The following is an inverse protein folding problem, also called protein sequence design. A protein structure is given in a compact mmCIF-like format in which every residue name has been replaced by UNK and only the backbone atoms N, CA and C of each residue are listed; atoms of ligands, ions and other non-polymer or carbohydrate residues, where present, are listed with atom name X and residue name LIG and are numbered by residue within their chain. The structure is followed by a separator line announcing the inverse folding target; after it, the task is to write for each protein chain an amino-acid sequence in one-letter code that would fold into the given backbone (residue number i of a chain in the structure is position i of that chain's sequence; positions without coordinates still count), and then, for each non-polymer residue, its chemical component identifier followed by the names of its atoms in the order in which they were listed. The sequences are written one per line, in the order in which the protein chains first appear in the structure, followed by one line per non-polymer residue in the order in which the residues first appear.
data_IF_716058877250
#
_entry.id   IF_716058877250
#
_cell.length_a   1.000
_cell.length_b   1.000
_cell.length_c   1.000
_cell.angle_alpha   90.00
_cell.angle_beta   90.00
_cell.angle_gamma   90.00
#
_symmetry.space_group_name_H-M   'P 1'
#
loop_
_entity.id
_entity.type
_entity.pdbx_description
1 polymer ?
#
# COMPACT_ATOMS: atom_id res chain seq x y z
N UNK A 1 1.85 -55.25 0.60
CA UNK A 1 2.70 -55.69 -0.72
C UNK A 1 1.86 -56.99 -1.61
N UNK A 2 2.26 -56.75 -3.29
CA UNK A 2 2.37 -57.81 -4.06
C UNK A 2 0.96 -57.68 -4.25
N UNK A 3 0.14 -56.63 -4.77
CA UNK A 3 -0.73 -57.06 -5.94
C UNK A 3 -0.03 -55.88 -7.61
N UNK A 4 0.96 -55.43 -7.44
CA UNK A 4 1.24 -55.16 -8.49
C UNK A 4 2.29 -55.95 -9.43
N UNK A 5 1.49 -56.94 -10.70
CA UNK A 5 2.33 -57.36 -11.40
C UNK A 5 1.45 -57.37 -12.85
N UNK A 6 1.73 -56.51 -13.95
CA UNK A 6 1.29 -56.34 -15.32
C UNK A 6 0.57 -57.60 -15.97
N UNK A 7 -0.27 -56.31 -16.47
CA UNK A 7 -0.53 -56.37 -17.89
C UNK A 7 -0.45 -55.25 -18.66
N UNK A 8 0.50 -55.40 -19.16
CA UNK A 8 0.56 -53.75 -20.67
C UNK A 8 0.63 -54.42 -21.20
N UNK A 9 0.22 -53.50 -22.84
CA UNK A 9 0.33 -54.41 -24.17
C UNK A 9 -0.79 -55.80 -24.98
N UNK A 10 -1.67 -55.27 -24.96
CA UNK A 10 -2.22 -55.57 -26.64
C UNK A 10 -3.30 -54.83 -26.86
N UNK A 11 -2.92 -53.80 -28.06
CA UNK A 11 -4.10 -52.48 -28.43
C UNK A 11 -5.05 -52.81 -28.97
N UNK A 12 -5.92 -52.41 -28.58
CA UNK A 12 -7.47 -51.92 -29.25
C UNK A 12 -8.17 -50.85 -28.10
N UNK A 13 -8.67 -49.42 -27.98
CA UNK A 13 -9.60 -48.42 -27.78
C UNK A 13 -9.87 -49.03 -26.46
N UNK A 14 -8.79 -48.60 -25.39
CA UNK A 14 -8.94 -48.69 -24.11
C UNK A 14 -10.36 -47.30 -23.26
N UNK A 15 -11.60 -47.11 -23.69
CA UNK A 15 -12.27 -46.84 -22.94
C UNK A 15 -12.75 -47.65 -21.86
N UNK A 16 -13.26 -46.98 -21.44
CA UNK A 16 -14.21 -47.42 -20.15
C UNK A 16 -14.60 -48.92 -20.46
N UNK A 17 -14.80 -50.11 -19.77
CA UNK A 17 -15.94 -50.78 -19.75
C UNK A 17 -17.09 -50.55 -19.41
N UNK A 18 -18.71 -50.77 -19.97
CA UNK A 18 -19.83 -50.76 -19.42
C UNK A 18 -19.85 -50.68 -18.18
N UNK A 19 -19.20 -51.56 -17.25
CA UNK A 19 -18.82 -52.26 -15.70
C UNK A 19 -18.36 -51.26 -15.15
N UNK A 20 -17.12 -50.75 -15.36
CA UNK A 20 -15.90 -49.69 -15.00
C UNK A 20 -17.03 -48.16 -14.87
N UNK A 21 -17.41 -47.86 -16.00
CA UNK A 21 -18.29 -46.62 -16.49
C UNK A 21 -19.30 -46.44 -15.36
N UNK A 22 -20.10 -47.43 -14.96
CA UNK A 22 -21.01 -47.98 -13.67
C UNK A 22 -20.38 -47.22 -13.00
N UNK A 23 -19.20 -48.15 -12.31
CA UNK A 23 -18.67 -47.89 -10.92
C UNK A 23 -18.26 -46.48 -10.93
N UNK A 24 -18.14 -46.28 -11.82
CA UNK A 24 -17.22 -44.67 -11.69
C UNK A 24 -18.51 -43.53 -11.66
N UNK A 25 -19.54 -43.35 -12.15
CA UNK A 25 -21.09 -42.46 -12.06
C UNK A 25 -21.15 -43.36 -10.63
N UNK A 26 -21.50 -44.20 -10.25
CA UNK A 26 -21.90 -44.69 -8.81
C UNK A 26 -21.12 -43.89 -8.11
N UNK A 27 -20.06 -44.38 -8.17
CA UNK A 27 -19.04 -43.54 -7.02
C UNK A 27 -19.14 -41.65 -7.13
N UNK A 28 -19.11 -41.51 -8.31
CA UNK A 28 -19.32 -40.07 -8.45
C UNK A 28 -20.74 -39.20 -8.02
N UNK A 29 -21.65 -40.68 -8.42
CA UNK A 29 -23.09 -40.10 -7.61
C UNK A 29 -22.98 -39.66 -5.74
N UNK A 30 -22.32 -41.10 -5.36
CA UNK A 30 -22.23 -40.79 -4.15
C UNK A 30 -21.20 -40.02 -3.17
N UNK A 31 -20.29 -39.63 -4.30
CA UNK A 31 -19.74 -38.24 -3.87
C UNK A 31 -20.55 -36.92 -3.99
N UNK A 32 -21.35 -37.06 -4.71
CA UNK A 32 -22.48 -35.58 -5.48
C UNK A 32 -23.00 -35.54 -3.88
N UNK A 33 -24.07 -37.09 -3.52
CA UNK A 33 -24.72 -37.33 -2.54
C UNK A 33 -23.92 -36.49 -1.22
N UNK A 34 -22.57 -37.06 -1.21
CA UNK A 34 -21.92 -36.41 0.13
C UNK A 34 -21.48 -35.08 0.24
N UNK A 35 -21.04 -34.21 -0.85
CA UNK A 35 -20.42 -33.07 -1.03
C UNK A 35 -21.69 -32.03 -1.31
N UNK A 36 -22.40 -32.37 -2.17
CA UNK A 36 -23.93 -31.83 -2.18
C UNK A 36 -24.44 -30.97 -0.92
N UNK A 37 -25.08 -31.81 0.02
CA UNK A 37 -25.50 -31.30 0.99
C UNK A 37 -24.31 -30.88 1.88
N UNK A 38 -23.02 -30.49 1.83
CA UNK A 38 -22.14 -30.03 2.64
C UNK A 38 -22.03 -28.80 2.51
N UNK A 39 -22.35 -28.69 0.49
CA UNK A 39 -22.02 -27.43 0.03
C UNK A 39 -22.98 -26.44 0.26
N UNK A 40 -24.22 -26.93 -0.11
CA UNK A 40 -25.56 -26.56 -0.21
C UNK A 40 -25.87 -25.03 0.95
N UNK A 41 -24.92 -25.48 1.79
CA UNK A 41 -25.69 -24.64 2.95
C UNK A 41 -24.47 -23.16 3.16
N UNK A 42 -23.65 -23.21 2.07
CA UNK A 42 -22.31 -21.99 2.58
C UNK A 42 -22.50 -21.02 1.95
N UNK A 43 -22.36 -20.07 2.59
CA UNK A 43 -22.71 -18.23 2.02
C UNK A 43 -21.68 -17.22 2.16
N UNK A 44 -21.33 -16.08 2.03
CA UNK A 44 -20.76 -15.19 1.55
C UNK A 44 -21.12 -13.71 2.17
N UNK A 45 -20.66 -13.58 3.52
CA UNK A 45 -21.67 -12.52 4.17
C UNK A 45 -20.13 -11.43 4.57
N UNK A 46 -20.48 -9.73 4.80
CA UNK A 46 -19.36 -8.93 5.10
C UNK A 46 -20.23 -7.90 6.40
N UNK A 47 -19.63 -6.97 6.10
CA UNK A 47 -19.86 -6.49 7.51
C UNK A 47 -19.47 -4.79 6.57
N UNK A 48 -20.01 -3.54 7.07
CA UNK A 48 -19.59 -2.18 7.06
C UNK A 48 -19.29 -1.77 8.42
N UNK A 49 -18.33 -2.08 8.68
CA UNK A 49 -18.17 -0.92 10.36
C UNK A 49 -18.65 0.69 10.29
N UNK A 50 -19.11 0.87 10.98
CA UNK A 50 -19.35 2.20 11.29
C UNK A 50 -18.96 3.08 12.43
N UNK A 51 -18.09 4.20 13.16
CA UNK A 51 -18.50 4.40 14.54
C UNK A 51 -18.90 6.21 14.29
N UNK A 52 -19.87 5.92 14.75
CA UNK A 52 -20.12 8.11 14.95
C UNK A 52 -20.54 8.13 16.35
N UNK A 53 -19.78 9.82 16.58
CA UNK A 53 -20.20 10.15 17.54
C UNK A 53 -20.99 11.53 16.87
N UNK A 54 -21.79 12.41 18.35
CA UNK A 54 -22.78 13.44 17.65
C UNK A 54 -22.73 13.87 16.42
N UNK A 55 -23.60 12.63 15.66
CA UNK A 55 -23.84 12.92 14.38
C UNK A 55 -22.66 12.67 13.34
N UNK A 56 -21.39 12.73 13.69
CA UNK A 56 -20.44 12.36 12.97
C UNK A 56 -19.92 11.54 13.32
N UNK A 57 -19.24 10.69 11.51
CA UNK A 57 -18.86 10.07 11.44
C UNK A 57 -16.77 9.87 12.10
N UNK A 58 -16.77 8.97 12.25
CA UNK A 58 -14.94 8.90 12.84
C UNK A 58 -14.59 7.50 12.57
N UNK A 59 -15.19 6.68 11.92
CA UNK A 59 -14.60 5.51 11.34
C UNK A 59 -15.20 4.48 9.94
N UNK A 60 -15.09 3.88 9.00
CA UNK A 60 -15.61 3.17 8.20
C UNK A 60 -14.96 1.99 7.78
N UNK A 61 -15.03 0.99 7.62
CA UNK A 61 -14.49 -0.06 7.18
C UNK A 61 -15.39 -1.50 6.23
N UNK A 62 -14.39 -2.50 5.73
CA UNK A 62 -15.43 -3.71 5.27
C UNK A 62 -14.22 -4.85 4.99
N UNK A 63 -14.22 -6.51 5.04
CA UNK A 63 -13.41 -7.66 4.99
C UNK A 63 -13.91 -8.59 4.08
N UNK A 64 -13.36 -10.00 3.95
CA UNK A 64 -13.76 -11.30 3.13
C UNK A 64 -13.99 -12.91 3.71
N UNK A 65 -15.28 -13.52 4.27
CA UNK A 65 -15.15 -14.71 4.44
C UNK A 65 -16.16 -15.83 3.98
N UNK A 66 -16.41 -17.03 4.40
CA UNK A 66 -17.30 -18.36 4.26
C UNK A 66 -17.73 -18.81 5.22
N UNK A 67 -19.09 -19.11 5.47
CA UNK A 67 -19.91 -20.44 6.45
C UNK A 67 -21.40 -20.46 6.14
N UNK A 68 -21.31 -21.60 7.03
CA UNK A 68 -22.80 -22.05 6.42
C UNK A 68 -23.91 -21.05 7.11
N UNK A 69 -24.56 -21.62 6.71
CA UNK A 69 -25.94 -20.32 6.54
C UNK A 69 -26.83 -20.40 8.19
N UNK A 70 -26.69 -21.15 9.02
CA UNK A 70 -27.67 -21.26 10.67
C UNK A 70 -26.17 -21.11 11.81
N UNK A 71 -25.26 -21.42 11.06
CA UNK A 71 -24.03 -21.42 12.23
C UNK A 71 -23.44 -19.84 12.48
N UNK A 72 -24.07 -19.18 12.92
CA UNK A 72 -23.56 -18.10 12.99
C UNK A 72 -22.99 -17.85 14.77
N UNK A 73 -21.94 -17.61 14.71
CA UNK A 73 -20.96 -18.01 15.74
C UNK A 73 -21.27 -16.62 16.57
N UNK A 74 -21.83 -17.15 17.78
CA UNK A 74 -22.58 -16.25 18.73
C UNK A 74 -21.70 -16.25 20.02
N UNK A 75 -20.26 -15.15 19.69
CA UNK A 75 -19.43 -14.83 20.73
C UNK A 75 -19.56 -14.00 21.79
N UNK A 76 -20.71 -14.58 22.65
CA UNK A 76 -20.18 -13.88 23.66
C UNK A 76 -19.32 -14.66 24.34
N UNK A 77 -18.34 -13.71 25.20
CA UNK A 77 -17.61 -13.91 26.42
C UNK A 77 -18.74 -14.20 27.40
N UNK A 78 -18.09 -15.17 28.25
CA UNK A 78 -18.63 -15.86 29.48
C UNK A 78 -18.54 -14.57 30.96
N UNK A 79 -19.19 -13.55 30.69
CA UNK A 79 -19.13 -12.78 31.22
C UNK A 79 -20.83 -12.35 32.25
N UNK A 80 -20.61 -12.43 33.51
CA UNK A 80 -22.19 -12.27 34.69
C UNK A 80 -22.84 -11.05 33.98
N UNK A 81 -24.08 -11.74 34.29
CA UNK A 81 -25.37 -10.40 34.09
C UNK A 81 -24.60 -9.25 35.36
N UNK A 82 -24.31 -9.29 36.04
CA UNK A 82 -23.72 -8.60 37.25
C UNK A 82 -22.26 -7.58 36.89
N UNK A 83 -21.44 -8.21 35.63
CA UNK A 83 -20.14 -7.39 34.84
C UNK A 83 -21.01 -6.61 33.79
N UNK A 84 -22.07 -7.14 33.83
CA UNK A 84 -22.74 -6.12 32.53
C UNK A 84 -23.36 -4.62 32.84
N UNK A 85 -23.92 -5.09 34.10
CA UNK A 85 -24.96 -3.88 35.10
C UNK A 85 -24.21 -2.62 34.89
N UNK A 86 -24.67 -1.74 34.14
CA UNK A 86 -25.10 -0.29 34.28
C UNK A 86 -23.82 0.42 32.46
N UNK A 87 -23.70 -0.97 32.11
CA UNK A 87 -22.70 -0.39 30.80
C UNK A 87 -23.64 -0.59 29.35
N UNK A 88 -23.70 0.35 28.76
CA UNK A 88 -24.26 0.90 27.51
C UNK A 88 -23.65 0.10 26.97
N UNK A 89 -24.33 -1.28 26.15
CA UNK A 89 -23.53 -2.05 25.13
C UNK A 89 -23.85 -1.51 23.86
N UNK A 90 -23.11 -0.68 22.35
CA UNK A 90 -23.45 -0.52 21.41
C UNK A 90 -23.16 -1.72 20.73
N UNK A 91 -24.28 -2.32 20.29
CA UNK A 91 -24.44 -3.07 19.00
C UNK A 91 -24.20 -2.89 17.89
N UNK A 92 -22.88 -3.09 17.29
CA UNK A 92 -22.26 -2.96 15.79
C UNK A 92 -23.28 -4.18 15.15
N UNK A 93 -24.00 -3.71 14.09
CA UNK A 93 -24.65 -4.29 13.22
C UNK A 93 -24.17 -4.36 11.43
N UNK A 94 -24.27 -5.93 11.02
CA UNK A 94 -23.34 -6.31 10.25
C UNK A 94 -24.07 -6.96 8.97
N UNK A 95 -23.74 -6.72 7.43
CA UNK A 95 -24.05 -6.87 6.48
C UNK A 95 -23.42 -7.47 5.13
N UNK A 96 -23.04 -8.33 4.45
CA UNK A 96 -22.76 -9.02 2.80
C UNK A 96 -21.67 -8.23 2.62
N UNK A 97 -20.70 -8.55 2.18
CA UNK A 97 -20.03 -10.28 1.77
C UNK A 97 -18.85 -10.46 1.52
N UNK A 98 -18.45 -11.24 3.36
CA UNK A 98 -17.22 -11.58 3.32
C UNK A 98 -16.77 -10.73 5.14
N UNK A 99 -16.21 -11.44 5.91
CA UNK A 99 -15.40 -10.99 7.06
C UNK A 99 -13.37 -11.82 7.62
N UNK A 100 -12.50 -11.11 7.19
CA UNK A 100 -11.51 -11.92 7.71
C UNK A 100 -11.31 -11.27 9.45
N UNK A 101 -11.47 -12.45 10.00
CA UNK A 101 -11.22 -12.20 11.80
C UNK A 101 -10.14 -11.28 12.04
N UNK A 102 -9.85 -10.55 13.17
CA UNK A 102 -11.37 -10.34 14.04
C UNK A 102 -10.72 -8.60 14.79
N UNK A 103 -11.36 -7.82 14.93
CA UNK A 103 -11.09 -6.61 16.67
C UNK A 103 -12.24 -6.02 17.24
N UNK A 104 -12.19 -6.57 18.08
CA UNK A 104 -13.22 -6.44 18.86
C UNK A 104 -12.67 -4.51 19.89
N UNK A 105 -13.41 -3.80 19.93
CA UNK A 105 -13.47 -2.95 20.99
C UNK A 105 -14.41 -2.38 21.83
N UNK A 106 -14.26 -2.24 22.71
CA UNK A 106 -15.42 -2.46 23.57
C UNK A 106 -15.57 -0.75 24.47
N UNK A 107 -16.32 0.07 23.83
CA UNK A 107 -16.53 1.25 24.18
C UNK A 107 -17.60 1.03 25.69
N UNK A 108 -17.42 1.47 26.87
CA UNK A 108 -18.45 1.87 28.22
C UNK A 108 -18.49 3.06 28.19
N UNK A 109 -19.36 3.45 28.31
CA UNK A 109 -20.25 4.90 29.13
C UNK A 109 -20.68 4.52 30.36
N UNK A 110 -20.26 5.01 31.14
CA UNK A 110 -20.90 3.56 32.60
C UNK A 110 -21.38 5.15 33.37
N UNK A 111 -22.73 5.39 33.46
CA UNK A 111 -24.12 6.00 34.11
C UNK A 111 -23.48 6.78 35.08
N UNK A 112 -23.69 7.60 35.44
CA UNK A 112 -23.35 8.77 36.56
C UNK A 112 -21.96 9.10 36.43
N UNK A 113 -20.98 8.98 35.30
CA UNK A 113 -19.46 9.21 35.20
C UNK A 113 -19.40 11.02 33.95
N UNK A 114 -18.04 11.33 34.10
CA UNK A 114 -18.05 12.72 32.98
C UNK A 114 -18.15 11.45 31.62
N UNK A 115 -18.72 12.36 30.41
CA UNK A 115 -18.30 11.40 29.40
C UNK A 115 -17.27 11.79 28.54
N UNK A 116 -16.31 12.31 29.13
CA UNK A 116 -15.08 12.72 28.65
C UNK A 116 -14.22 11.40 29.51
N UNK A 117 -14.53 10.48 30.08
CA UNK A 117 -13.98 9.04 30.54
C UNK A 117 -14.51 8.06 29.58
N UNK A 118 -14.15 7.76 28.32
CA UNK A 118 -14.48 6.74 27.53
C UNK A 118 -13.28 6.02 27.90
N UNK A 119 -13.47 4.93 28.95
CA UNK A 119 -13.08 3.85 29.01
C UNK A 119 -12.57 2.86 27.94
N UNK A 120 -11.66 1.71 27.80
CA UNK A 120 -11.37 1.04 26.51
C UNK A 120 -11.26 -0.40 27.88
N UNK A 121 -11.37 -1.86 27.23
CA UNK A 121 -11.17 -2.91 27.93
C UNK A 121 -10.87 -3.57 26.88
N UNK A 122 -9.83 -4.35 27.51
CA UNK A 122 -9.09 -5.60 26.88
C UNK A 122 -9.48 -6.52 27.34
N UNK A 123 -9.29 -7.77 26.82
CA UNK A 123 -9.42 -9.24 27.51
C UNK A 123 -8.03 -9.87 27.51
N UNK A 124 -7.88 -9.51 28.96
CA UNK A 124 -6.22 -9.98 29.36
C UNK A 124 -6.42 -11.28 30.00
N UNK A 125 -6.53 -13.03 29.46
CA UNK A 125 -7.14 -14.07 30.52
C UNK A 125 -8.33 -14.12 30.25
N UNK A 126 -9.40 -14.24 31.17
CA UNK A 126 -10.52 -14.67 31.50
C UNK A 126 -10.92 -13.26 31.96
N UNK A 127 -10.22 -12.25 32.44
CA UNK A 127 -11.07 -11.10 32.68
C UNK A 127 -10.20 -9.92 31.97
N UNK A 128 -11.59 -8.94 32.01
CA UNK A 128 -11.73 -7.60 31.01
C UNK A 128 -10.62 -6.80 32.30
N UNK A 129 -9.74 -5.94 31.78
CA UNK A 129 -8.95 -4.82 32.12
C UNK A 129 -8.92 -3.87 31.77
N UNK A 130 -10.00 -2.71 32.76
CA UNK A 130 -9.72 -0.93 32.16
C UNK A 130 -8.54 -0.63 31.50
N UNK A 131 -8.46 0.36 30.34
CA UNK A 131 -7.32 1.09 29.46
C UNK A 131 -7.64 2.71 29.45
N UNK A 132 -7.08 3.51 29.88
CA UNK A 132 -7.62 4.84 29.42
C UNK A 132 -6.78 5.26 28.16
N UNK A 133 -8.01 6.03 27.48
CA UNK A 133 -7.19 6.33 26.44
C UNK A 133 -6.84 7.83 26.88
N UNK A 134 -4.93 8.03 26.31
CA UNK A 134 -4.19 9.34 27.00
C UNK A 134 -3.99 10.44 25.77
N UNK A 135 -4.12 9.40 24.48
CA UNK A 135 -3.99 10.22 23.21
C UNK A 135 -4.87 9.61 22.15
N UNK A 136 -5.32 10.49 21.51
CA UNK A 136 -5.74 9.98 19.73
C UNK A 136 -5.33 10.69 18.90
N UNK A 137 -4.96 10.60 17.57
CA UNK A 137 -4.71 10.83 16.30
C UNK A 137 -5.11 10.44 15.39
N UNK A 138 -5.20 10.52 14.61
CA UNK A 138 -4.75 10.47 13.26
C UNK A 138 -4.16 9.18 12.82
N UNK A 139 -2.99 9.13 13.29
CA UNK A 139 -1.73 8.39 13.11
C UNK A 139 -2.04 7.02 14.39
N UNK A 140 -2.67 7.19 15.23
CA UNK A 140 -2.33 6.48 16.27
C UNK A 140 -3.14 6.83 17.57
N UNK A 141 -3.60 5.33 18.20
CA UNK A 141 -4.43 5.78 19.85
C UNK A 141 -3.32 5.01 20.88
N UNK A 142 -2.87 6.48 21.92
CA UNK A 142 -2.31 5.37 23.05
C UNK A 142 -2.81 5.84 24.34
N UNK A 143 -2.96 4.46 25.07
CA UNK A 143 -3.87 3.66 25.86
C UNK A 143 -2.64 3.69 27.68
N UNK A 144 -3.36 3.70 28.25
CA UNK A 144 -3.03 3.68 29.39
C UNK A 144 -3.41 2.23 30.77
N UNK A 145 -2.85 1.51 30.96
CA UNK A 145 -3.22 0.03 31.77
C UNK A 145 -3.29 0.05 32.87
N UNK A 146 -3.69 -0.62 33.90
CA UNK A 146 -4.10 -0.09 35.20
C UNK A 146 -2.81 -0.81 36.10
N UNK A 147 -1.48 -0.83 35.43
CA UNK A 147 -0.13 -0.89 36.02
C UNK A 147 0.17 0.29 36.09
N UNK A 148 -0.09 1.52 34.81
CA UNK A 148 0.49 3.04 34.45
C UNK A 148 1.28 2.65 33.21
N UNK A 149 1.12 1.37 32.68
CA UNK A 149 1.92 1.28 31.72
C UNK A 149 1.14 1.75 30.20
N UNK A 150 1.97 2.45 29.14
CA UNK A 150 1.77 3.00 28.17
C UNK A 150 1.27 1.84 26.68
N UNK A 151 0.77 2.07 26.05
CA UNK A 151 0.27 0.84 24.77
C UNK A 151 -0.03 1.56 23.67
N UNK A 152 0.70 1.98 22.44
CA UNK A 152 0.21 2.59 20.87
C UNK A 152 -0.50 1.40 20.27
N UNK A 153 -1.18 1.45 19.88
CA UNK A 153 -2.28 1.05 18.91
C UNK A 153 -1.78 1.98 17.82
N UNK A 154 -1.29 1.77 16.74
CA UNK A 154 -1.03 1.87 15.47
C UNK A 154 -1.16 0.95 14.60
N UNK A 155 -2.22 1.48 13.68
CA UNK A 155 -2.72 0.49 12.86
C UNK A 155 -1.62 0.50 11.43
N UNK A 156 -0.86 1.16 11.73
CA UNK A 156 0.50 0.83 10.42
C UNK A 156 1.91 0.75 11.03
N UNK A 157 1.95 0.85 12.12
CA UNK A 157 3.36 0.14 12.53
C UNK A 157 3.72 -1.59 12.45
N UNK A 158 4.76 -1.00 11.58
CA UNK A 158 5.82 -2.32 11.33
C UNK A 158 6.59 -1.94 13.14
N UNK A 159 7.10 -3.61 13.49
CA UNK A 159 6.99 -4.07 14.77
C UNK A 159 8.37 -3.27 15.33
N UNK A 160 7.86 -1.99 16.21
CA UNK A 160 9.09 -1.76 17.07
C UNK A 160 10.12 -2.22 18.29
N UNK A 161 10.87 -3.24 17.36
CA UNK A 161 11.71 -3.12 18.76
C UNK A 161 11.96 -2.32 19.45
N UNK A 162 11.68 -1.95 20.51
CA UNK A 162 11.98 -0.66 21.95
C UNK A 162 13.52 -0.11 21.70
N UNK A 163 14.14 0.58 21.75
CA UNK A 163 14.70 1.49 22.45
C UNK A 163 16.23 1.31 21.84
N UNK A 164 16.61 1.95 20.64
CA UNK A 164 17.87 2.57 21.07
C UNK A 164 17.72 3.69 20.17
N UNK A 165 18.92 4.88 20.56
CA UNK A 165 19.17 6.13 20.04
C UNK A 165 20.15 5.53 18.38
N UNK A 166 19.44 4.97 17.63
CA UNK A 166 20.13 5.12 16.22
C UNK A 166 19.76 5.54 15.28
N UNK A 167 20.75 6.03 14.45
CA UNK A 167 20.35 6.12 13.18
C UNK A 167 20.07 5.38 12.03
N UNK A 168 19.29 6.16 10.77
CA UNK A 168 19.29 5.41 9.69
C UNK A 168 18.31 4.58 9.26
N UNK A 169 18.23 3.83 8.14
CA UNK A 169 17.45 3.04 7.24
C UNK A 169 17.45 1.27 7.97
N UNK A 170 16.28 0.93 8.58
CA UNK A 170 16.29 0.21 9.48
C UNK A 170 16.95 -1.27 9.46
N UNK A 171 17.37 -1.96 9.81
CA UNK A 171 18.54 -2.84 10.31
C UNK A 171 18.31 -4.32 8.97
N UNK A 172 18.91 -4.69 7.91
CA UNK A 172 18.62 -5.81 7.10
C UNK A 172 18.09 -6.95 7.79
N UNK A 173 16.46 -7.08 7.83
CA UNK A 173 16.44 -8.11 8.52
C UNK A 173 16.38 -9.58 7.91
N UNK A 174 16.15 -10.73 8.56
CA UNK A 174 16.00 -12.14 8.04
C UNK A 174 15.05 -12.31 7.87
N UNK A 175 14.85 -13.41 6.14
CA UNK A 175 13.05 -13.78 5.72
C UNK A 175 12.61 -14.30 6.79
N UNK A 176 11.41 -13.83 6.92
CA UNK A 176 10.26 -14.81 7.82
C UNK A 176 9.98 -16.10 7.17
N UNK A 177 8.81 -16.74 7.42
CA UNK A 177 8.42 -18.24 7.20
C UNK A 177 7.80 -17.97 6.16
N UNK A 178 7.88 -18.99 4.44
CA UNK A 178 6.95 -18.52 3.33
C UNK A 178 7.57 -17.58 2.59
N UNK A 179 8.43 -17.03 2.81
CA UNK A 179 9.07 -15.31 2.30
C UNK A 179 10.33 -16.45 0.86
N UNK A 180 10.02 -16.13 -0.05
CA UNK A 180 11.34 -16.43 -1.32
C UNK A 180 11.93 -15.06 -0.99
N UNK A 181 13.38 -15.76 -0.95
CA UNK A 181 14.52 -15.17 -0.82
C UNK A 181 15.00 -15.00 -2.44
N UNK A 182 15.13 -13.06 -2.69
CA UNK A 182 15.59 -13.27 -3.87
C UNK A 182 17.48 -12.66 -4.00
N UNK A 183 18.08 -12.78 -4.69
CA UNK A 183 18.90 -12.54 -4.50
C UNK A 183 20.25 -12.11 -5.98
N UNK A 184 19.05 -12.52 -7.45
CA UNK A 184 19.89 -12.29 -8.38
C UNK A 184 18.46 -12.09 -9.32
N UNK A 185 18.99 -11.17 -10.32
CA UNK A 185 17.85 -10.40 -11.18
C UNK A 185 17.54 -11.56 -11.80
N UNK A 186 17.99 -13.00 -12.10
CA UNK A 186 17.44 -13.81 -12.68
C UNK A 186 16.02 -14.44 -12.06
N UNK A 187 16.65 -14.20 -10.43
CA UNK A 187 15.40 -14.68 -9.12
C UNK A 187 14.18 -13.59 -9.48
N UNK A 188 14.59 -12.34 -9.74
CA UNK A 188 13.39 -11.30 -9.30
C UNK A 188 12.85 -11.52 -10.95
N UNK A 189 13.57 -11.65 -12.02
CA UNK A 189 12.58 -11.75 -13.52
C UNK A 189 11.84 -13.20 -13.36
N UNK A 190 11.86 -14.27 -12.47
CA UNK A 190 11.40 -15.12 -12.28
C UNK A 190 9.52 -15.10 -12.26
N UNK A 191 9.39 -13.91 -10.90
CA UNK A 191 8.22 -13.18 -10.41
C UNK A 191 6.96 -13.31 -11.62
N UNK A 192 5.88 -14.33 -11.43
CA UNK A 192 4.80 -13.96 -12.07
C UNK A 192 4.83 -15.17 -13.82
N UNK A 193 6.31 -15.86 -13.63
CA UNK A 193 6.80 -16.35 -15.14
C UNK A 193 7.62 -17.98 -14.47
N UNK A 194 7.69 -18.10 -13.21
CA UNK A 194 8.20 -19.43 -13.25
C UNK A 194 6.83 -19.74 -11.69
N UNK A 195 6.26 -20.78 -12.09
CA UNK A 195 5.07 -21.41 -11.01
C UNK A 195 5.90 -21.37 -9.55
N UNK A 196 7.40 -21.50 -9.29
CA UNK A 196 7.94 -21.40 -7.96
C UNK A 196 7.91 -19.94 -7.40
N UNK A 197 7.65 -18.61 -8.26
CA UNK A 197 7.51 -17.46 -7.85
C UNK A 197 6.31 -16.92 -8.44
N UNK A 198 4.89 -17.09 -8.03
CA UNK A 198 3.77 -17.05 -8.00
C UNK A 198 3.69 -15.17 -7.50
N UNK A 199 2.69 -14.75 -8.08
CA UNK A 199 2.75 -13.43 -8.15
C UNK A 199 1.63 -13.20 -6.97
N UNK A 200 1.56 -13.94 -5.92
CA UNK A 200 0.82 -13.86 -4.57
C UNK A 200 1.32 -13.95 -3.28
N UNK A 201 2.87 -14.56 -3.57
CA UNK A 201 3.97 -15.43 -2.62
C UNK A 201 4.01 -13.27 -1.48
N UNK A 202 5.20 -13.69 -1.09
CA UNK A 202 5.67 -13.28 -0.32
C UNK A 202 7.57 -13.17 -0.89
N UNK A 203 8.03 -12.05 -0.72
CA UNK A 203 9.56 -11.90 -1.54
C UNK A 203 10.75 -11.21 -0.60
N UNK A 204 11.20 -11.21 -0.39
CA UNK A 204 12.27 -9.98 0.25
C UNK A 204 14.17 -10.48 -0.35
N UNK A 205 14.36 -9.21 -0.60
CA UNK A 205 15.85 -9.36 -1.67
C UNK A 205 17.19 -9.66 0.07
N UNK A 206 18.15 -9.79 -0.50
CA UNK A 206 18.91 -10.14 0.62
C UNK A 206 20.20 -9.72 -0.24
N UNK A 207 20.77 -9.09 -1.47
CA UNK A 207 21.42 -8.35 -2.02
C UNK A 207 20.79 -7.74 -2.81
N UNK A 208 21.77 -6.72 -3.31
CA UNK A 208 21.77 -5.45 -4.18
C UNK A 208 21.61 -6.23 -5.80
N UNK A 209 20.69 -6.18 -6.54
CA UNK A 209 20.39 -6.53 -7.58
C UNK A 209 20.90 -5.47 -9.13
N UNK A 210 21.02 -6.21 -10.14
CA UNK A 210 21.54 -5.52 -11.31
C UNK A 210 20.96 -5.48 -12.61
N UNK A 211 19.92 -5.24 -13.02
CA UNK A 211 19.05 -5.22 -14.43
C UNK A 211 19.92 -4.86 -15.62
N UNK A 212 21.26 -4.69 -15.69
CA UNK A 212 22.15 -4.19 -16.98
C UNK A 212 22.23 -5.46 -17.47
N UNK A 213 21.70 -6.82 -16.96
CA UNK A 213 21.53 -7.86 -18.38
C UNK A 213 19.74 -8.11 -18.62
N UNK A 214 19.32 -7.30 -18.57
CA UNK A 214 17.39 -7.20 -19.04
C UNK A 214 17.79 -6.01 -19.91
N UNK A 215 18.39 -5.50 -20.63
CA UNK A 215 18.48 -4.14 -21.61
C UNK A 215 17.73 -4.94 -22.96
N UNK A 216 17.77 -6.01 -23.43
CA UNK A 216 17.70 -6.30 -24.55
C UNK A 216 15.85 -6.24 -24.88
N UNK A 217 15.43 -6.31 -26.12
CA UNK A 217 13.80 -6.41 -26.52
C UNK A 217 12.94 -5.42 -25.73
N UNK A 218 13.33 -3.86 -25.74
CA UNK A 218 12.97 -3.05 -25.09
C UNK A 218 12.93 -2.83 -23.18
N UNK A 219 13.99 -4.14 -23.20
CA UNK A 219 14.45 -3.71 -21.70
C UNK A 219 13.50 -4.57 -20.53
N UNK A 220 13.61 -4.78 -19.06
CA UNK A 220 12.84 -5.26 -18.51
C UNK A 220 11.45 -5.24 -18.33
N UNK A 221 10.97 -6.85 -18.68
CA UNK A 221 9.47 -6.85 -18.57
C UNK A 221 8.55 -6.67 -17.29
N UNK A 222 7.69 -6.04 -16.89
CA UNK A 222 7.41 -5.14 -15.61
C UNK A 222 6.63 -6.80 -15.07
N UNK A 223 6.28 -6.84 -13.83
CA UNK A 223 6.31 -8.21 -12.81
C UNK A 223 4.40 -7.53 -12.57
N UNK A 224 3.70 -8.61 -13.27
CA UNK A 224 2.52 -8.41 -12.95
C UNK A 224 1.49 -7.03 -13.79
N UNK A 225 0.25 -7.72 -14.71
CA UNK A 225 -0.28 -6.89 -15.58
C UNK A 225 -1.85 -7.10 -15.21
N UNK A 226 -2.32 -5.90 -16.58
CA UNK A 226 -4.06 -6.12 -15.76
C UNK A 226 -4.93 -6.89 -15.40
N UNK A 227 -4.55 -7.92 -15.85
CA UNK A 227 -5.08 -9.67 -15.78
C UNK A 227 -4.61 -10.06 -14.93
N UNK A 228 -3.34 -10.21 -15.05
CA UNK A 228 -2.49 -11.07 -14.06
C UNK A 228 -1.74 -10.09 -12.81
N UNK A 229 -2.48 -9.32 -12.00
CA UNK A 229 -1.76 -8.59 -11.38
C UNK A 229 -0.60 -8.90 -10.06
N UNK A 230 0.19 -8.31 -10.05
CA UNK A 230 1.32 -8.61 -8.47
C UNK A 230 -0.02 -8.24 -7.45
N UNK A 231 -0.04 -9.26 -6.18
CA UNK A 231 -1.08 -9.44 -5.18
C UNK A 231 -0.42 -9.28 -4.23
N UNK A 232 0.91 -9.80 -4.19
CA UNK A 232 2.35 -10.54 -3.19
C UNK A 232 2.09 -9.30 -2.12
N UNK A 233 3.30 -9.85 -1.45
CA UNK A 233 3.98 -9.02 -0.63
C UNK A 233 5.88 -9.07 -1.08
N UNK A 234 6.15 -7.22 -1.06
CA UNK A 234 7.70 -7.38 -1.73
C UNK A 234 8.13 -6.49 -1.10
N UNK A 235 8.95 -6.79 0.00
CA UNK A 235 9.82 -5.80 0.92
C UNK A 235 11.66 -5.98 0.14
N UNK A 236 12.21 -4.83 -0.44
CA UNK A 236 12.90 -4.52 -0.75
C UNK A 236 14.61 -4.66 0.38
N UNK A 237 14.02 -4.53 2.02
CA UNK A 237 15.06 -4.75 2.94
C UNK A 237 16.37 -4.32 2.43
N UNK A 238 16.32 -2.77 2.53
CA UNK A 238 17.06 -1.86 2.50
C UNK A 238 18.32 -2.72 1.44
N UNK A 239 17.84 -3.23 0.43
CA UNK A 239 19.29 -3.48 -0.61
C UNK A 239 18.58 -2.35 -1.65
N UNK A 240 19.46 -2.14 -2.94
CA UNK A 240 18.93 -1.70 -4.21
C UNK A 240 18.60 -2.32 -5.18
N UNK A 241 17.79 -2.09 -6.29
CA UNK A 241 17.83 -2.70 -7.43
C UNK A 241 18.45 -1.42 -8.60
N UNK A 242 19.54 -1.54 -9.87
CA UNK A 242 19.87 -1.14 -10.09
C UNK A 242 19.67 -0.87 -11.98
N UNK A 243 19.70 0.05 -12.91
CA UNK A 243 19.94 0.04 -13.62
C UNK A 243 18.74 -0.50 -14.52
N UNK A 244 17.71 -0.35 -13.46
CA UNK A 244 16.11 -0.43 -14.65
C UNK A 244 16.00 -0.39 -15.61
N UNK A 245 16.61 -0.62 -17.35
CA UNK A 245 15.87 -0.68 -18.76
C UNK A 245 14.45 -0.68 -19.16
N UNK A 246 14.00 0.21 -19.21
CA UNK A 246 12.49 -0.12 -19.78
C UNK A 246 12.31 0.68 -20.85
N UNK A 247 12.04 0.31 -22.19
CA UNK A 247 11.51 0.87 -23.68
C UNK A 247 10.52 0.50 -24.63
N UNK A 248 9.31 1.26 -23.96
CA UNK A 248 8.27 -0.03 -24.58
C UNK A 248 7.16 1.47 -24.85
N UNK A 249 7.40 2.89 -25.29
CA UNK A 249 6.68 4.04 -25.51
C UNK A 249 5.35 3.68 -26.24
N UNK A 250 5.12 2.62 -26.52
CA UNK A 250 3.76 2.46 -27.22
C UNK A 250 3.02 1.27 -26.40
N UNK A 251 2.99 0.94 -25.19
CA UNK A 251 2.32 -0.24 -24.60
C UNK A 251 1.99 0.53 -22.92
N UNK A 252 1.10 0.53 -22.17
CA UNK A 252 1.10 0.68 -21.17
C UNK A 252 1.41 0.12 -19.92
N UNK A 253 1.46 0.74 -18.50
CA UNK A 253 1.66 -0.20 -16.91
C UNK A 253 2.98 -0.87 -17.28
N UNK A 254 4.25 0.73 -17.42
CA UNK A 254 5.29 0.32 -17.41
C UNK A 254 6.21 0.70 -16.23
N UNK A 255 6.92 -0.34 -15.41
CA UNK A 255 7.84 0.22 -14.43
C UNK A 255 8.58 -1.16 -13.82
N UNK A 256 9.14 -1.67 -12.61
CA UNK A 256 9.20 -2.35 -12.15
C UNK A 256 8.12 -3.52 -12.01
N UNK A 257 6.98 -3.24 -11.39
CA UNK A 257 6.08 -3.63 -11.45
C UNK A 257 4.80 -3.03 -12.60
N UNK A 258 3.95 -3.94 -13.35
CA UNK A 258 3.30 -3.39 -14.37
C UNK A 258 2.14 -3.18 -13.62
N UNK A 259 1.35 -3.99 -12.70
CA UNK A 259 0.24 -3.48 -12.37
C UNK A 259 0.25 -4.37 -10.63
N UNK A 260 -0.47 -3.67 -9.73
CA UNK A 260 -0.15 -3.74 -8.49
C UNK A 260 -2.43 -4.31 -7.71
N UNK A 261 -2.10 -5.13 -7.45
CA UNK A 261 -3.63 -5.18 -6.64
C UNK A 261 -3.99 -5.76 -5.46
N UNK A 262 -3.77 -5.26 -4.22
CA UNK A 262 -3.98 -5.63 -2.74
C UNK A 262 -2.81 -5.74 -2.21
N UNK A 263 -1.74 -5.26 -3.30
CA UNK A 263 -0.18 -5.82 -2.60
C UNK A 263 0.07 -4.97 -1.73
N UNK A 264 1.26 -5.36 -0.91
CA UNK A 264 2.44 -4.52 -0.31
C UNK A 264 3.96 -4.54 -0.68
N UNK A 265 4.25 -3.37 -1.47
CA UNK A 265 5.91 -3.02 -1.45
C UNK A 265 6.13 -1.94 -0.58
N UNK A 266 6.89 -3.08 -0.06
CA UNK A 266 7.97 -1.66 0.89
C UNK A 266 9.93 -1.66 0.88
N UNK A 267 10.41 -0.73 1.31
CA UNK A 267 11.78 -0.61 1.04
C UNK A 267 11.77 -0.87 -0.10
N UNK A 268 11.60 -0.24 -1.19
CA UNK A 268 12.26 -0.71 -2.47
C UNK A 268 12.86 0.44 -3.12
N UNK A 269 14.64 0.37 -3.19
CA UNK A 269 15.14 1.88 -3.65
C UNK A 269 15.55 1.24 -5.30
N UNK A 270 15.16 2.06 -6.13
CA UNK A 270 15.76 1.91 -7.57
C UNK A 270 16.48 2.81 -8.00
N UNK A 271 17.41 2.32 -8.15
CA UNK A 271 18.87 3.60 -8.89
C UNK A 271 19.27 3.41 -10.47
N UNK A 272 19.32 4.70 -11.01
CA UNK A 272 19.97 4.78 -12.34
C UNK A 272 18.88 4.09 -13.16
N UNK A 273 17.70 4.26 -13.20
CA UNK A 273 16.78 3.90 -13.72
C UNK A 273 16.46 4.49 -15.44
N UNK A 274 16.24 4.14 -16.39
CA UNK A 274 15.48 4.80 -17.84
C UNK A 274 14.11 4.16 -18.45
N UNK A 275 12.86 4.61 -17.70
CA UNK A 275 11.70 3.99 -17.97
C UNK A 275 10.89 4.93 -19.04
N UNK A 276 10.77 4.33 -20.57
CA UNK A 276 10.27 4.72 -21.53
C UNK A 276 8.80 4.18 -21.57
N UNK A 277 7.90 4.49 -21.62
CA UNK A 277 6.34 3.73 -21.82
C UNK A 277 5.41 4.82 -22.15
N UNK A 278 4.13 4.17 -22.32
CA UNK A 278 2.80 4.65 -23.07
C UNK A 278 2.04 6.04 -22.05
N UNK A 279 1.03 4.86 -21.47
CA UNK A 279 -0.14 5.29 -20.71
C UNK A 279 0.62 4.74 -19.00
N UNK A 280 0.43 4.97 -18.16
CA UNK A 280 0.46 4.63 -16.82
C UNK A 280 2.16 3.96 -16.62
N UNK A 281 3.01 5.55 -16.06
CA UNK A 281 4.05 4.72 -16.50
C UNK A 281 5.56 5.47 -14.98
N UNK A 282 5.77 4.52 -14.18
CA UNK A 282 6.34 5.16 -13.02
C UNK A 282 7.39 3.86 -12.38
N UNK A 283 8.38 4.76 -12.73
CA UNK A 283 10.10 3.43 -12.17
C UNK A 283 9.68 2.10 -11.62
N UNK A 284 8.61 2.46 -10.18
CA UNK A 284 8.67 1.49 -9.33
C UNK A 284 6.93 0.48 -9.70
N UNK A 285 6.22 1.16 -10.24
CA UNK A 285 4.76 0.63 -10.60
C UNK A 285 4.32 1.39 -11.50
N UNK A 286 3.68 1.02 -12.72
CA UNK A 286 3.06 1.82 -13.70
C UNK A 286 1.58 2.26 -13.29
N UNK A 287 0.80 0.80 -12.96
CA UNK A 287 -0.48 1.47 -11.98
C UNK A 287 -0.80 0.26 -10.18
N UNK A 288 -1.24 0.97 -9.39
CA UNK A 288 -1.78 0.55 -8.12
C UNK A 288 -3.08 0.66 -7.92
N UNK A 289 -3.96 -0.96 -7.41
CA UNK A 289 -4.92 -0.63 -7.08
C UNK A 289 -5.50 -1.38 -5.85
N UNK A 290 -6.12 -0.53 -5.16
CA UNK A 290 -5.71 -1.12 -3.31
C UNK A 290 -4.98 -1.26 -2.64
N UNK A 291 -3.54 -0.99 -3.10
CA UNK A 291 -2.37 -1.74 -2.89
C UNK A 291 -1.50 -0.30 -2.29
N UNK A 292 -0.45 -0.85 -0.90
CA UNK A 292 0.39 -0.02 -0.24
C UNK A 292 1.26 -0.42 -0.50
N UNK A 293 2.04 1.30 -0.94
CA UNK A 293 3.72 1.34 -0.80
C UNK A 293 4.17 1.94 -0.07
N UNK A 294 5.24 1.48 0.43
CA UNK A 294 5.91 2.84 2.01
C UNK A 294 7.35 1.75 1.36
N UNK A 295 8.07 2.99 1.79
CA UNK A 295 9.76 3.06 2.31
C UNK A 295 10.11 3.42 0.96
N UNK A 296 9.69 3.67 -0.60
CA UNK A 296 10.31 3.36 -1.47
C UNK A 296 10.87 4.28 -2.41
N UNK A 297 11.93 4.37 -3.18
CA UNK A 297 12.16 5.29 -3.78
C UNK A 297 13.45 5.15 -5.17
N UNK A 298 13.50 6.47 -6.11
CA UNK A 298 13.63 6.44 -7.88
C UNK A 298 14.52 7.41 -7.72
N UNK A 299 15.86 7.26 -8.63
CA UNK A 299 16.53 7.81 -9.10
C UNK A 299 16.55 7.19 -10.80
N UNK A 300 17.32 8.47 -11.58
CA UNK A 300 17.13 8.22 -13.15
C UNK A 300 16.39 9.07 -14.19
N UNK A 301 16.23 8.34 -15.50
CA UNK A 301 15.01 9.01 -15.84
C UNK A 301 13.59 8.18 -16.22
N UNK A 302 12.68 8.90 -16.42
CA UNK A 302 11.31 8.22 -16.38
C UNK A 302 10.52 9.24 -17.41
N UNK A 303 9.53 8.86 -18.55
CA UNK A 303 9.30 9.48 -19.55
C UNK A 303 8.31 8.13 -20.37
N UNK A 304 6.69 9.18 -20.51
CA UNK A 304 6.06 8.74 -21.28
C UNK A 304 4.54 9.80 -21.48
N UNK A 305 3.81 8.91 -22.00
CA UNK A 305 2.29 10.01 -22.84
C UNK A 305 1.67 10.21 -21.68
N UNK A 306 0.72 9.70 -20.52
CA UNK A 306 -0.75 9.81 -19.78
C UNK A 306 -0.30 9.09 -18.63
N UNK A 307 -0.40 9.67 -17.23
CA UNK A 307 -0.35 9.59 -16.10
C UNK A 307 0.91 8.62 -15.84
N UNK A 308 2.05 9.66 -16.01
CA UNK A 308 4.10 9.51 -15.96
C UNK A 308 3.83 10.06 -14.43
N UNK A 309 5.06 9.56 -13.93
CA UNK A 309 5.35 9.53 -12.74
C UNK A 309 6.66 9.08 -12.16
N UNK A 310 7.46 9.49 -11.22
CA UNK A 310 8.47 9.15 -10.98
C UNK A 310 9.12 7.67 -10.32
N UNK A 311 7.85 7.74 -9.32
CA UNK A 311 7.82 6.74 -8.76
C UNK A 311 6.33 5.52 -9.21
N UNK A 312 5.21 6.61 -9.19
CA UNK A 312 4.42 5.87 -9.51
C UNK A 312 3.61 6.30 -10.80
N UNK A 313 3.18 5.59 -12.10
CA UNK A 313 2.27 6.44 -12.76
C UNK A 313 0.31 6.53 -12.13
N UNK A 314 -0.12 5.67 -11.74
CA UNK A 314 -1.05 6.37 -11.27
C UNK A 314 -1.59 5.55 -9.72
N UNK A 315 -1.85 5.88 -8.95
CA UNK A 315 -2.53 5.72 -6.95
C UNK A 315 -3.70 6.02 -7.34
N UNK A 316 -4.56 4.42 -7.62
CA UNK A 316 -6.00 4.28 -7.59
C UNK A 316 -6.70 3.34 -6.67
N UNK A 317 -8.18 3.80 -5.82
CA UNK A 317 -8.65 2.92 -5.47
C UNK A 317 -8.07 2.82 -4.05
N UNK A 318 -8.62 3.77 -2.88
CA UNK A 318 -8.13 3.69 -1.76
C UNK A 318 -6.70 2.72 -1.61
N UNK A 319 -5.80 3.18 -2.72
CA UNK A 319 -4.36 2.67 -2.64
C UNK A 319 -3.49 4.17 -1.83
N UNK A 320 -2.47 3.79 -1.21
CA UNK A 320 -1.56 4.30 -0.48
C UNK A 320 0.12 4.39 -0.85
N UNK A 321 0.35 5.89 -1.35
CA UNK A 321 2.21 5.82 -1.01
C UNK A 321 2.52 6.48 0.13
N UNK A 322 3.41 6.09 0.68
CA UNK A 322 4.07 6.80 1.73
C UNK A 322 5.44 7.33 2.35
N UNK A 323 5.78 7.48 2.62
CA UNK A 323 8.00 7.50 3.18
C UNK A 323 7.93 7.14 2.07
N UNK A 324 8.00 7.91 1.06
CA UNK A 324 8.57 7.60 -0.56
C UNK A 324 9.25 8.64 -1.66
N UNK A 325 10.24 8.74 -2.48
CA UNK A 325 10.37 9.92 -3.03
C UNK A 325 10.96 9.44 -4.11
N UNK A 326 11.10 10.35 -4.84
CA UNK A 326 11.98 10.33 -6.51
C UNK A 326 12.95 11.83 -6.74
N UNK A 327 13.80 10.91 -7.19
CA UNK A 327 14.95 12.07 -7.70
C UNK A 327 14.94 12.12 -9.47
N UNK A 328 14.29 11.09 -9.63
CA UNK A 328 14.18 11.01 -11.17
C UNK A 328 13.76 11.96 -12.06
N UNK A 329 14.71 12.46 -13.03
CA UNK A 329 13.70 13.38 -14.22
C UNK A 329 12.42 12.87 -14.83
N UNK A 330 11.69 13.95 -15.16
CA UNK A 330 10.63 13.20 -15.80
C UNK A 330 9.82 14.12 -16.87
N UNK A 331 9.64 13.24 -18.00
CA UNK A 331 9.49 13.84 -19.54
C UNK A 331 7.60 13.05 -20.28
N UNK A 332 7.11 13.86 -19.63
CA UNK A 332 5.54 13.76 -20.83
C UNK A 332 6.05 13.55 -22.45
N UNK A 333 6.23 12.90 -22.90
CA UNK A 333 6.21 12.98 -24.31
C UNK A 333 4.78 13.51 -25.44
N UNK A 334 5.02 14.50 -25.71
CA UNK A 334 4.00 15.10 -27.19
C UNK A 334 2.81 15.33 -26.52
N UNK A 335 1.72 15.47 -26.96
CA UNK A 335 0.25 15.95 -26.16
C UNK A 335 0.28 15.12 -24.67
N UNK A 336 1.18 15.03 -23.82
CA UNK A 336 1.38 14.74 -22.32
C UNK A 336 0.13 15.03 -21.70
N UNK A 337 -0.07 14.19 -20.36
CA UNK A 337 -1.11 14.30 -18.95
C UNK A 337 -0.97 13.85 -18.16
N UNK A 338 -1.13 14.60 -17.09
CA UNK A 338 -0.96 14.46 -15.65
C UNK A 338 0.71 13.75 -15.58
N UNK A 339 1.25 14.28 -15.47
CA UNK A 339 2.81 14.53 -15.44
C UNK A 339 3.42 14.73 -14.24
N UNK A 340 3.88 13.88 -13.26
CA UNK A 340 3.93 14.75 -11.90
C UNK A 340 5.55 14.09 -11.37
N UNK A 341 6.19 15.09 -10.39
CA UNK A 341 7.68 14.03 -10.19
C UNK A 341 7.72 13.03 -9.59
N UNK A 342 6.80 12.20 -8.81
CA UNK A 342 6.32 11.11 -8.08
C UNK A 342 5.35 10.64 -8.75
N UNK A 343 3.88 10.89 -8.46
CA UNK A 343 2.79 10.48 -9.01
C UNK A 343 2.07 10.90 -10.09
N UNK A 344 1.67 10.27 -11.27
CA UNK A 344 1.19 11.05 -12.41
C UNK A 344 -0.16 11.13 -12.26
N UNK A 345 -0.70 10.21 -10.94
CA UNK A 345 -2.23 10.57 -11.18
C UNK A 345 -2.48 9.71 -9.36
N UNK A 346 -2.99 10.71 -8.56
CA UNK A 346 -3.74 10.17 -7.63
C UNK A 346 -5.45 10.07 -7.41
N UNK A 347 -5.83 9.08 -7.47
CA UNK A 347 -7.45 8.88 -7.52
C UNK A 347 -8.80 8.19 -6.88
N UNK A 348 -9.83 8.30 -6.39
CA UNK A 348 -10.66 7.56 -5.91
C UNK A 348 -10.23 7.51 -4.55
N UNK A 349 -9.84 8.04 -3.72
CA UNK A 349 -9.98 8.02 -1.83
C UNK A 349 -8.36 7.32 -1.87
N UNK A 350 -7.22 7.71 -2.47
CA UNK A 350 -5.94 7.18 -2.47
C UNK A 350 -4.99 8.40 -1.59
N UNK A 351 -3.98 7.91 -1.03
CA UNK A 351 -3.54 9.08 -0.40
C UNK A 351 -1.72 8.93 -0.33
N UNK A 352 -1.68 10.00 -0.81
CA UNK A 352 0.06 10.19 -0.80
C UNK A 352 0.37 11.27 0.39
N UNK A 353 1.44 10.36 1.36
CA UNK A 353 1.71 10.95 2.74
C UNK A 353 3.04 10.71 2.98
N UNK A 354 3.39 11.58 3.83
CA UNK A 354 5.31 11.79 4.22
C UNK A 354 6.42 11.29 2.73
N UNK A 355 6.13 12.55 1.76
CA UNK A 355 6.37 12.11 0.69
C UNK A 355 6.93 13.24 -0.63
N UNK A 356 7.98 12.96 -1.48
CA UNK A 356 8.54 14.17 -2.49
C UNK A 356 9.10 13.56 -3.42
N UNK A 357 9.29 14.88 -4.46
CA UNK A 357 10.09 15.16 -5.13
C UNK A 357 10.93 15.98 -5.71
N UNK A 358 12.47 15.78 -6.10
CA UNK A 358 13.01 16.71 -6.32
C UNK A 358 14.11 16.82 -8.10
N UNK A 359 13.75 15.46 -8.66
CA UNK A 359 13.78 15.27 -10.26
C UNK A 359 12.82 16.14 -11.21
N UNK A 360 13.76 17.15 -12.21
CA UNK A 360 12.98 18.30 -13.00
C UNK A 360 11.88 17.42 -13.75
N UNK A 361 10.19 17.96 -14.02
CA UNK A 361 9.11 17.77 -14.40
C UNK A 361 9.02 18.73 -15.66
N UNK A 362 9.04 17.94 -16.99
CA UNK A 362 8.73 18.63 -18.22
C UNK A 362 7.54 17.91 -18.86
N UNK A 363 6.05 18.22 -19.08
CA UNK A 363 4.71 17.89 -19.64
C UNK A 363 4.19 18.89 -20.55
N UNK A 364 2.84 18.58 -20.97
CA UNK A 364 2.25 19.38 -21.52
C UNK A 364 0.98 19.50 -20.88
N UNK A 365 0.49 19.07 -20.28
CA UNK A 365 -0.49 19.25 -19.58
C UNK A 365 -0.69 18.56 -18.67
N UNK A 366 -1.60 19.21 -17.20
CA UNK A 366 -1.69 18.92 -15.98
C UNK A 366 -0.17 18.60 -15.12
N UNK A 367 0.48 19.50 -15.22
CA UNK A 367 1.82 18.91 -14.88
C UNK A 367 2.54 19.39 -13.32
N UNK A 368 2.57 18.54 -12.34
CA UNK A 368 3.17 19.10 -11.27
C UNK A 368 4.61 18.69 -10.71
N UNK A 369 4.98 19.74 -10.10
CA UNK A 369 6.07 19.19 -9.24
C UNK A 369 6.35 17.95 -8.23
N UNK A 370 5.09 17.33 -7.88
CA UNK A 370 4.99 16.05 -6.73
C UNK A 370 4.07 15.38 -7.77
N UNK A 371 2.55 15.74 -7.98
CA UNK A 371 1.23 15.46 -8.78
C UNK A 371 0.98 16.13 -9.67
N UNK A 372 0.52 15.28 -10.95
CA UNK A 372 0.25 15.63 -12.28
C UNK A 372 -1.14 16.08 -11.56
N UNK A 373 -1.97 14.82 -11.83
CA UNK A 373 -3.74 15.11 -11.18
C UNK A 373 -3.80 14.44 -9.89
N UNK A 374 -4.58 15.36 -8.74
CA UNK A 374 -4.98 14.96 -7.77
C UNK A 374 -6.64 14.73 -7.90
N UNK A 375 -7.81 13.85 -7.66
CA UNK A 375 -8.95 14.11 -7.49
C UNK A 375 -9.30 12.78 -6.82
N UNK A 376 -10.52 13.02 -6.35
CA UNK A 376 -11.47 12.33 -5.66
C UNK A 376 -12.71 11.40 -6.29
N UNK A 377 -12.74 11.81 -8.23
CA UNK A 377 -13.43 11.64 -8.76
C UNK A 377 -14.63 11.12 -8.35
N UNK A 378 -15.62 9.66 -7.49
CA UNK A 378 -16.44 9.73 -7.01
C UNK A 378 -16.85 9.27 -5.69
N UNK A 379 -15.37 9.66 -5.19
CA UNK A 379 -15.02 8.51 -3.89
C UNK A 379 -14.53 9.74 -2.92
N UNK A 380 -14.50 10.31 -2.16
CA UNK A 380 -14.28 11.13 -1.00
C UNK A 380 -12.93 10.64 -0.48
N UNK A 381 -11.59 11.36 -0.45
CA UNK A 381 -10.71 11.44 0.53
C UNK A 381 -9.64 10.73 0.20
N UNK A 382 -9.40 11.36 -1.58
CA UNK A 382 -7.96 11.54 -1.94
C UNK A 382 -7.23 12.69 -1.36
N UNK A 383 -6.22 12.37 -0.55
CA UNK A 383 -5.30 13.48 -0.19
C UNK A 383 -4.23 13.45 -0.22
N UNK A 384 -3.34 14.49 -0.76
CA UNK A 384 -1.97 14.81 -0.35
C UNK A 384 -1.56 15.45 0.73
N UNK A 385 -0.91 14.65 1.63
CA UNK A 385 -0.51 15.40 3.32
C UNK A 385 1.19 15.24 3.12
N UNK A 386 1.47 16.02 4.10
CA UNK A 386 3.18 16.71 5.11
C UNK A 386 3.88 15.98 3.81
N UNK A 387 3.97 16.48 2.18
CA UNK A 387 4.65 15.89 0.87
C UNK A 387 4.99 17.53 0.51
N UNK A 388 6.33 17.13 -0.15
CA UNK A 388 6.59 18.32 -0.77
C UNK A 388 7.63 18.29 -2.79
N UNK A 389 7.79 19.46 -2.56
CA UNK A 389 8.28 19.19 -4.45
C UNK A 389 9.79 20.41 -4.57
N UNK A 390 10.67 19.97 -5.22
CA UNK A 390 11.74 21.17 -5.38
C UNK A 390 12.16 21.02 -6.89
N UNK A 391 12.10 20.15 -7.52
CA UNK A 391 12.28 19.94 -9.35
C UNK A 391 11.72 20.82 -9.85
N UNK A 392 12.55 21.73 -10.77
CA UNK A 392 12.15 22.48 -11.96
C UNK A 392 10.74 21.68 -12.57
N UNK A 393 9.96 22.89 -12.87
CA UNK A 393 8.65 22.34 -13.18
C UNK A 393 7.79 23.16 -14.61
N UNK A 394 8.19 22.61 -16.08
CA UNK A 394 7.88 23.20 -17.18
C UNK A 394 6.60 22.40 -17.54
N UNK A 395 5.63 23.54 -17.68
CA UNK A 395 4.33 22.77 -18.86
C UNK A 395 3.80 23.81 -19.35
N UNK A 396 2.98 23.27 -20.72
CA UNK A 396 2.17 24.45 -21.33
C UNK A 396 0.78 24.68 -21.14
N UNK A 397 0.19 23.82 -19.70
CA UNK A 397 -1.62 24.15 -19.36
C UNK A 397 -1.32 23.64 -17.89
N UNK A 398 -2.18 24.27 -17.04
CA UNK A 398 -2.66 23.43 -15.36
C UNK A 398 -1.10 23.16 -14.84
N UNK A 399 -0.21 24.10 -15.00
CA UNK A 399 1.07 23.73 -14.17
C UNK A 399 1.18 24.07 -12.86
N UNK A 400 2.03 23.34 -11.85
CA UNK A 400 2.07 23.66 -10.43
C UNK A 400 3.17 23.11 -9.64
N UNK A 401 3.61 24.03 -8.79
CA UNK A 401 5.04 23.62 -7.98
C UNK A 401 4.42 22.58 -7.12
N UNK A 402 3.64 22.03 -6.96
CA UNK A 402 3.09 20.99 -5.82
C UNK A 402 1.88 20.13 -7.04
N UNK A 403 0.88 20.20 -6.85
CA UNK A 403 -0.36 19.87 -7.60
C UNK A 403 -0.45 20.39 -9.24
N UNK A 404 -0.39 19.68 -10.09
CA UNK A 404 -0.90 20.31 -11.42
C UNK A 404 -2.63 20.50 -11.70
N UNK A 405 -3.42 19.84 -11.50
CA UNK A 405 -4.98 19.60 -11.24
C UNK A 405 -5.42 19.42 -9.96
N UNK A 406 -5.95 19.64 -9.28
CA UNK A 406 -6.65 19.68 -8.08
C UNK A 406 -8.29 19.35 -8.30
N UNK A 407 -8.73 17.98 -8.35
CA UNK A 407 -10.41 17.91 -8.22
C UNK A 407 -11.09 17.62 -7.32
N UNK A 408 -11.19 18.35 -6.48
CA UNK A 408 -11.85 18.25 -5.10
C UNK A 408 -11.04 17.54 -4.41
N UNK A 409 -9.85 16.83 -4.17
CA UNK A 409 -8.97 16.63 -3.33
C UNK A 409 -8.73 17.26 -2.00
N UNK A 410 -8.38 16.59 -1.41
CA UNK A 410 -7.59 17.83 0.10
C UNK A 410 -5.78 17.76 0.43
N UNK A 411 -5.45 18.89 0.06
CA UNK A 411 -3.95 18.58 0.28
C UNK A 411 -4.06 19.80 1.02
N UNK A 412 -2.85 18.94 2.35
CA UNK A 412 -2.54 19.53 3.98
C UNK A 412 -1.28 19.32 4.32
N UNK A 413 -0.63 20.57 4.83
CA UNK A 413 0.85 20.85 5.12
C UNK A 413 1.35 20.39 4.14
N UNK A 414 1.69 20.22 3.08
CA UNK A 414 2.42 20.34 1.49
C UNK A 414 2.91 21.33 1.12
N UNK A 415 3.80 21.62 0.78
CA UNK A 415 4.82 22.66 -0.10
C UNK A 415 5.43 22.05 -0.71
N UNK A 416 5.84 23.54 -1.78
CA UNK A 416 6.47 23.53 -2.80
C UNK A 416 7.60 24.26 -3.08
N UNK A 417 8.89 24.38 -3.11
CA UNK A 417 9.82 25.45 -3.42
C UNK A 417 9.30 26.23 -4.63
N UNK A 418 9.19 27.77 -4.64
CA UNK A 418 8.96 28.49 -5.45
C UNK A 418 9.72 29.32 -6.42
N UNK A 419 11.30 28.97 -6.11
CA UNK A 419 12.33 29.05 -6.50
C UNK A 419 13.24 28.49 -7.68
N UNK A 420 13.38 26.96 -7.02
CA UNK A 420 14.00 26.06 -7.23
C UNK A 420 12.50 25.35 -8.74
N UNK A 421 11.31 25.13 -8.02
CA UNK A 421 10.28 24.88 -9.12
C UNK A 421 10.18 25.68 -10.38
N UNK A 422 10.51 26.83 -10.48
CA UNK A 422 10.12 28.40 -11.04
C UNK A 422 8.34 28.42 -10.95
N UNK A 423 7.66 28.32 -10.26
CA UNK A 423 6.32 28.18 -10.32
C UNK A 423 5.94 29.34 -8.40
N UNK A 424 5.45 30.12 -9.16
CA UNK A 424 4.61 31.44 -7.58
C UNK A 424 3.39 30.63 -7.64
N UNK A 425 2.70 29.65 -8.10
CA UNK A 425 1.33 28.83 -7.78
C UNK A 425 1.36 27.07 -8.05
N UNK A 426 0.29 27.06 -7.31
CA UNK A 426 -0.04 25.21 -7.41
C UNK A 426 -1.47 25.09 -7.29
N UNK A 427 -1.86 23.64 -7.70
CA UNK A 427 -3.37 23.67 -7.47
C UNK A 427 -3.84 23.29 -6.14
N UNK A 428 -2.76 22.84 -5.31
CA UNK A 428 -2.65 22.76 -3.68
C UNK A 428 -1.51 22.85 -3.00
N UNK A 429 -1.82 23.15 -1.98
CA UNK A 429 -0.53 23.14 -0.47
C UNK A 429 -0.47 24.64 -0.34
N UNK A 430 1.27 24.90 -0.26
CA UNK A 430 1.68 26.20 0.11
C UNK A 430 3.04 26.46 -0.77
N UNK A 431 3.44 27.13 -1.48
CA UNK A 431 4.97 27.96 -1.81
C UNK A 431 5.66 28.45 -0.92
N UNK A 432 6.96 28.07 -0.93
CA UNK A 432 7.98 28.51 -0.08
C UNK A 432 9.18 29.09 -0.87
N UNK A 433 10.17 29.61 -0.61
CA UNK A 433 11.10 29.95 -0.98
C UNK A 433 12.02 28.61 -0.43
N UNK A 434 13.25 28.80 -1.19
CA UNK A 434 14.60 28.01 -0.61
C UNK A 434 14.94 28.24 0.63
N UNK A 435 15.31 29.17 0.98
CA UNK A 435 15.61 29.73 2.44
C UNK A 435 14.09 29.01 3.81
N UNK A 436 13.01 29.35 3.21
CA UNK A 436 11.85 28.63 4.10
C UNK A 436 11.72 26.84 4.13
N UNK A 437 11.93 26.87 3.07
CA UNK A 437 12.06 25.09 2.53
C UNK A 437 13.21 24.43 3.50
N UNK A 438 13.92 25.06 3.88
CA UNK A 438 15.21 24.57 4.52
C UNK A 438 15.71 25.14 6.06
N UNK A 439 14.04 25.88 6.76
CA UNK A 439 13.72 25.47 8.04
C UNK A 439 12.87 24.86 8.53
N UNK A 440 13.04 24.33 9.80
CA UNK A 440 12.19 23.55 10.31
C UNK A 440 10.88 23.94 10.74
N UNK A 441 10.90 24.87 11.06
CA UNK A 441 9.74 26.08 11.36
C UNK A 441 8.80 26.09 10.51
N UNK A 442 9.13 26.23 9.00
CA UNK A 442 8.02 25.98 8.02
C UNK A 442 7.24 24.67 8.14
N UNK A 443 7.67 23.45 7.88
CA UNK A 443 6.33 21.98 8.06
C UNK A 443 6.04 22.19 9.60
N UNK A 444 5.01 23.07 9.38
CA UNK A 444 4.29 22.42 10.92
C UNK A 444 3.40 21.48 11.11
N UNK A 445 3.23 21.04 11.87
CA UNK A 445 2.64 19.41 12.34
C UNK A 445 3.50 18.39 11.67
N UNK A 446 4.73 18.57 11.49
CA UNK A 446 5.54 17.23 10.46
C UNK A 446 6.37 16.77 11.90
N UNK A 447 6.20 15.35 11.50
CA UNK A 447 7.03 14.74 13.01
C UNK A 447 8.36 14.51 12.48
N UNK A 448 9.57 15.09 12.74
CA UNK A 448 11.06 15.68 12.91
C UNK A 448 11.42 14.49 14.25
N UNK A 449 11.18 14.04 14.84
CA UNK A 449 11.37 12.87 16.28
C UNK A 449 11.67 11.46 14.99
N UNK A 450 10.49 10.81 14.93
CA UNK A 450 10.49 10.05 13.88
C UNK A 450 10.22 9.82 12.23
N UNK A 451 9.87 10.54 12.42
CA UNK A 451 9.32 10.59 10.10
C UNK A 451 10.40 11.24 9.32
N UNK A 452 11.05 12.81 10.03
CA UNK A 452 11.39 13.51 8.79
C UNK A 452 12.43 13.92 10.02
N UNK A 453 13.96 14.11 9.13
CA UNK A 453 15.18 14.97 9.14
C UNK A 453 15.47 15.77 8.91
N UNK A 454 16.00 16.98 9.10
CA UNK A 454 16.22 18.21 8.47
C UNK A 454 17.83 18.48 8.95
N UNK A 455 18.87 19.08 8.19
CA UNK A 455 19.99 19.80 8.72
C UNK A 455 19.73 21.05 8.20
N UNK A 456 19.45 22.09 9.65
CA UNK A 456 18.79 23.01 9.57
C UNK A 456 19.82 24.22 8.61
N UNK A 457 19.02 24.87 7.45
CA UNK A 457 19.15 25.82 6.77
C UNK A 457 20.44 25.19 5.76
N UNK A 458 21.02 24.16 5.81
CA UNK A 458 21.58 23.33 4.53
C UNK A 458 20.95 22.19 3.76
N UNK A 459 19.85 21.73 4.25
CA UNK A 459 19.18 20.57 3.48
C UNK A 459 17.58 21.16 3.72
N UNK A 460 16.73 20.31 2.48
CA UNK A 460 15.08 19.80 2.71
C UNK A 460 14.98 18.66 3.69
N UNK A 461 13.73 18.67 3.82
CA UNK A 461 13.53 17.48 5.07
C UNK A 461 13.55 15.82 4.15
N UNK A 462 14.06 15.24 4.91
CA UNK A 462 14.85 13.40 4.46
C UNK A 462 14.14 13.16 5.09
N UNK A 463 13.51 11.67 4.55
CA UNK A 463 13.00 10.35 5.31
C UNK A 463 13.94 10.16 6.09
N UNK A 464 13.81 9.52 7.96
CA UNK A 464 14.68 9.06 8.59
C UNK A 464 14.48 7.38 8.39
N UNK A 465 13.61 6.98 7.56
CA UNK A 465 13.77 5.21 7.41
C UNK A 465 13.48 5.07 5.84
N UNK A 466 13.86 6.33 5.46
CA UNK A 466 14.05 5.86 3.94
C UNK A 466 15.22 6.99 3.66
N UNK A 467 16.67 7.29 4.07
CA UNK A 467 17.16 8.55 3.93
C UNK A 467 17.38 8.61 2.29
N UNK A 468 17.26 9.83 1.75
CA UNK A 468 18.27 9.95 -0.01
C UNK A 468 19.91 10.11 0.65
N UNK A 469 20.82 9.85 -0.19
CA UNK A 469 22.46 9.98 0.32
C UNK A 469 23.11 10.09 -1.48
N UNK A 470 23.92 11.12 -1.55
CA UNK A 470 23.38 12.62 -0.84
C UNK A 470 21.88 13.00 -0.03
N UNK A 471 22.16 13.63 0.87
CA UNK A 471 20.49 14.40 1.69
C UNK A 471 20.01 15.29 0.56
N UNK A 472 19.30 15.61 0.23
CA UNK A 472 18.37 16.89 -0.62
C UNK A 472 19.11 18.57 -0.60
N UNK A 473 20.05 18.65 -1.22
CA UNK A 473 20.44 19.79 -1.16
C UNK A 473 19.73 21.30 -1.97
#
# INVERSE_FOLDING_TARGET
MSFFHRRLFRGRSSGFTLVELIAVLAVLAVLVLIAVPGYVGYTRRAYLVRLQADGRLLYEASIRYYGHHDDWPVIRPALSDEELAGVRVFDLKLMSWGDLSELRVYIAEKEGKDPSEINFYRLDGEKLKPYVLVRSSLDSYVFRNPAGELYILDPYSMPSSAGDGGTSRGPLREPAEGEIVIRTAEELAKIGRDPSYPLNAKYILKSNIDLSGYMSDGGWQPIGDLNNPFTGIFDGNGYTIKNLYINRPDTHYQGLFGYTRLAKVSNVTLESVSVTGYDYTGALAGYIYKSMISGSSSSGTVAGRQHVGGLLGMNDYYSELVFSYSTADITGIGSSRYTGGLVGTNYRGSYIRNCYAAGSVTGNSEVGGLVGLNSNGRVVGSNLEKSYSTGSVTGGSRVGGLVGYNYGSMVTGSYWDTETSGLATSAGGTGRTTAEMKQQSTFVDWDFDTVWQIDEGETYPYLRSNPQSPPPM
#
